data_IF_184438473375
#
_entry.id   IF_184438473375
#
_cell.length_a   1.000
_cell.length_b   1.000
_cell.length_c   1.000
_cell.angle_alpha   90.00
_cell.angle_beta   90.00
_cell.angle_gamma   90.00
#
_symmetry.space_group_name_H-M   'P 1'
#
loop_
_entity.id
_entity.type
_entity.pdbx_description
1 polymer ?
#
# COMPACT_ATOMS: atom_id res chain seq x y z
N UNK A 1 15.55 36.51 -19.71
CA UNK A 1 15.42 36.79 -18.50
C UNK A 1 14.45 37.09 -18.34
N UNK A 2 13.48 36.16 -17.35
CA UNK A 2 12.15 36.61 -17.05
C UNK A 2 11.77 37.59 -15.78
N UNK A 3 11.27 39.15 -16.61
CA UNK A 3 11.21 40.13 -16.01
C UNK A 3 9.45 39.76 -15.24
N UNK A 4 9.07 38.89 -15.13
CA UNK A 4 8.31 38.69 -13.80
C UNK A 4 8.04 37.41 -13.11
N UNK A 5 8.16 37.73 -12.14
CA UNK A 5 7.80 36.51 -10.95
C UNK A 5 7.14 35.28 -10.93
N UNK A 6 6.52 35.66 -12.11
CA UNK A 6 4.96 34.78 -12.30
C UNK A 6 5.36 33.64 -13.03
N UNK A 7 5.43 32.44 -12.68
CA UNK A 7 5.12 30.96 -13.48
C UNK A 7 4.35 30.74 -13.93
N UNK A 8 2.88 31.45 -14.21
CA UNK A 8 1.92 30.99 -14.88
C UNK A 8 1.28 30.67 -16.21
N UNK A 9 2.54 30.83 -16.85
CA UNK A 9 3.30 30.96 -18.74
C UNK A 9 3.96 29.82 -18.74
N UNK A 10 4.42 29.04 -18.23
CA UNK A 10 5.06 27.78 -18.35
C UNK A 10 4.04 26.30 -18.01
N UNK A 11 3.62 26.27 -19.89
CA UNK A 11 3.44 25.45 -20.23
C UNK A 11 3.72 23.88 -20.53
N UNK A 12 4.82 23.84 -20.60
CA UNK A 12 6.13 22.85 -19.91
C UNK A 12 7.27 23.04 -19.69
N UNK A 13 7.58 22.36 -18.89
CA UNK A 13 9.18 22.17 -18.49
C UNK A 13 10.06 21.34 -19.40
N UNK A 14 11.39 21.52 -19.86
CA UNK A 14 12.23 20.81 -20.37
C UNK A 14 12.40 19.61 -20.10
N UNK A 15 12.18 18.51 -20.60
CA UNK A 15 12.79 16.99 -19.98
C UNK A 15 13.94 16.42 -19.73
N UNK A 16 14.71 17.45 -19.31
CA UNK A 16 16.22 17.72 -18.46
C UNK A 16 15.66 18.08 -17.20
N UNK A 17 14.46 19.20 -17.07
CA UNK A 17 14.18 19.30 -15.76
C UNK A 17 12.91 18.39 -15.26
N UNK A 18 13.42 17.05 -15.19
CA UNK A 18 12.50 16.06 -14.41
C UNK A 18 12.64 16.66 -12.73
N UNK A 19 11.27 17.24 -12.37
CA UNK A 19 11.21 17.35 -11.52
C UNK A 19 11.15 16.45 -10.61
N UNK A 20 12.64 15.73 -9.92
CA UNK A 20 12.71 14.52 -9.11
C UNK A 20 11.34 14.44 -7.88
N UNK A 21 10.81 13.41 -7.77
CA UNK A 21 9.87 13.54 -7.01
C UNK A 21 8.58 11.91 -7.48
N UNK A 22 7.63 12.53 -6.42
CA UNK A 22 6.36 11.76 -6.99
C UNK A 22 5.70 11.98 -7.70
N UNK A 23 5.66 11.24 -8.75
CA UNK A 23 4.47 11.44 -10.04
C UNK A 23 3.15 10.53 -10.02
N UNK A 24 2.18 11.32 -9.27
CA UNK A 24 0.96 10.78 -9.91
C UNK A 24 0.54 10.44 -10.66
N UNK A 25 0.39 9.21 -10.66
CA UNK A 25 -0.28 8.21 -12.07
C UNK A 25 -1.91 8.31 -11.91
N UNK A 26 -2.20 7.51 -10.66
CA UNK A 26 -3.71 7.49 -10.61
C UNK A 26 -4.17 7.50 -9.23
N UNK A 27 -5.92 7.81 -8.91
CA UNK A 27 -6.23 7.37 -7.62
C UNK A 27 -7.60 7.03 -7.54
N UNK A 28 -7.77 6.19 -6.85
CA UNK A 28 -9.04 5.75 -6.08
C UNK A 28 -9.85 5.96 -5.20
N UNK A 29 -10.60 5.87 -5.37
CA UNK A 29 -11.70 6.14 -4.15
C UNK A 29 -12.66 5.64 -3.32
N UNK A 30 -12.63 4.91 -2.19
CA UNK A 30 -13.35 4.02 -1.99
C UNK A 30 -15.06 4.34 -1.43
N UNK A 31 -15.87 3.96 -1.99
CA UNK A 31 -17.33 3.93 -1.91
C UNK A 31 -18.34 2.39 -1.50
N UNK A 32 -17.79 1.90 -0.83
CA UNK A 32 -18.20 0.36 0.10
C UNK A 32 -17.90 -0.53 -1.20
N UNK A 33 -16.74 -0.07 -1.81
CA UNK A 33 -15.80 -1.12 -2.48
C UNK A 33 -15.73 -2.70 -2.17
N UNK A 34 -15.64 -3.11 -3.24
CA UNK A 34 -15.32 -4.42 -2.18
C UNK A 34 -13.65 -5.17 -2.76
N UNK A 35 -13.20 -4.18 -3.80
CA UNK A 35 -12.00 -4.10 -4.02
C UNK A 35 -11.46 -2.74 -4.66
N UNK A 36 -10.23 -1.98 -4.20
CA UNK A 36 -9.32 -1.35 -5.21
C UNK A 36 -8.38 -1.98 -6.02
N UNK A 37 -8.52 -1.98 -7.22
CA UNK A 37 -7.37 -2.49 -8.21
C UNK A 37 -6.75 -1.91 -8.89
N UNK A 38 -5.80 -1.85 -8.78
CA UNK A 38 -4.98 -0.40 -9.91
C UNK A 38 -3.89 -1.76 -11.24
N UNK A 39 -4.65 -1.36 -12.39
CA UNK A 39 -4.49 -2.66 -13.21
C UNK A 39 -3.80 -1.86 -14.75
N UNK A 40 -3.19 -0.37 -14.54
CA UNK A 40 -2.72 0.24 -15.22
C UNK A 40 -1.53 1.28 -14.54
N UNK A 41 -0.69 1.22 -15.62
CA UNK A 41 0.56 2.60 -14.51
C UNK A 41 1.91 1.91 -14.15
N UNK A 42 1.41 0.79 -13.94
CA UNK A 42 3.16 -0.27 -13.16
C UNK A 42 3.34 -0.82 -14.90
N UNK A 43 4.28 -0.25 -14.61
CA UNK A 43 5.34 -1.05 -16.25
C UNK A 43 6.85 0.03 -16.11
N UNK A 44 7.65 -0.26 -16.78
CA UNK A 44 9.07 -0.06 -17.34
C UNK A 44 9.36 1.46 -16.74
N UNK A 45 8.36 2.67 -16.43
CA UNK A 45 8.72 4.18 -16.86
C UNK A 45 9.04 3.94 -15.63
N UNK A 46 8.89 4.14 -14.28
CA UNK A 46 9.36 3.58 -12.84
C UNK A 46 9.99 2.88 -12.17
N UNK A 47 11.24 3.14 -11.39
CA UNK A 47 11.93 2.24 -10.81
C UNK A 47 11.59 1.59 -9.75
N UNK A 48 10.61 2.75 -8.93
CA UNK A 48 9.85 2.69 -7.68
C UNK A 48 8.77 2.83 -8.08
N UNK A 49 7.57 2.37 -7.40
CA UNK A 49 5.81 2.45 -7.55
C UNK A 49 5.70 2.67 -5.68
N UNK A 50 4.57 4.14 -5.38
CA UNK A 50 4.33 3.86 -4.08
C UNK A 50 2.78 4.03 -4.07
N UNK A 51 2.18 3.35 -3.44
CA UNK A 51 0.84 3.76 -3.19
C UNK A 51 0.60 4.16 -1.88
N UNK A 52 0.20 5.58 -1.77
CA UNK A 52 -0.17 5.88 -0.34
C UNK A 52 -1.72 5.82 -0.01
N UNK A 53 -2.01 5.70 1.37
CA UNK A 53 -3.44 5.12 1.68
C UNK A 53 -3.80 5.98 2.73
N UNK A 54 -4.93 6.84 2.36
CA UNK A 54 -5.27 7.69 3.40
C UNK A 54 -6.69 7.61 3.70
N UNK A 55 -6.94 7.59 5.31
CA UNK A 55 -7.97 7.39 5.50
C UNK A 55 -8.90 5.94 5.11
N UNK A 56 -7.95 4.80 4.98
CA UNK A 56 -8.68 3.32 4.75
C UNK A 56 -10.01 2.96 5.69
N UNK A 57 -10.80 2.61 5.49
CA UNK A 57 -12.14 2.35 6.57
C UNK A 57 -12.64 1.40 5.85
N UNK A 58 -12.91 0.05 6.73
CA UNK A 58 -13.18 -0.70 6.56
C UNK A 58 -15.10 -0.69 7.30
N UNK A 59 -15.92 -1.60 6.44
CA UNK A 59 -17.24 -1.36 6.27
C UNK A 59 -18.11 -2.40 7.61
N UNK A 60 -16.98 -2.89 8.15
CA UNK A 60 -17.13 -4.39 8.85
C UNK A 60 -16.24 -4.57 10.11
N UNK A 61 -16.66 -5.13 11.33
CA UNK A 61 -15.59 -4.48 12.35
C UNK A 61 -14.72 -6.14 12.36
N UNK A 62 -13.66 -6.62 13.00
CA UNK A 62 -12.74 -7.58 13.00
C UNK A 62 -12.07 -7.71 11.53
N UNK A 63 -11.48 -6.42 10.70
CA UNK A 63 -11.42 -7.39 9.27
C UNK A 63 -9.86 -6.44 9.16
N UNK A 64 -9.01 -7.06 7.90
CA UNK A 64 -8.00 -6.63 7.81
C UNK A 64 -7.93 -6.02 6.66
N UNK A 65 -6.94 -5.08 6.39
CA UNK A 65 -6.67 -4.66 5.27
C UNK A 65 -5.67 -5.21 4.52
N UNK A 66 -5.72 -5.69 3.24
CA UNK A 66 -4.77 -6.56 2.85
C UNK A 66 -4.30 -5.87 1.44
N UNK A 67 -3.23 -6.67 0.85
CA UNK A 67 -2.98 -6.70 -0.46
C UNK A 67 -2.42 -7.63 -1.55
N UNK A 68 -2.49 -7.48 -2.65
CA UNK A 68 -1.62 -8.94 -3.46
C UNK A 68 -1.36 -8.17 -5.05
N UNK A 69 -0.45 -8.55 -5.12
CA UNK A 69 0.13 -9.05 -7.04
C UNK A 69 -0.59 -9.48 -8.02
N UNK A 70 -0.56 -8.85 -9.22
CA UNK A 70 -0.48 -9.37 -10.33
C UNK A 70 0.88 -9.22 -11.31
N UNK A 71 0.16 -10.73 -12.32
CA UNK A 71 1.55 -10.36 -13.80
C UNK A 71 0.75 -10.81 -14.47
N UNK A 72 -0.88 -10.54 -14.58
CA UNK A 72 -1.79 -11.16 -16.09
C UNK A 72 -2.63 -10.07 -16.08
N UNK A 73 -2.12 -8.74 -15.77
CA UNK A 73 -3.23 -7.87 -16.02
C UNK A 73 -4.59 -7.44 -14.94
N UNK A 74 -4.18 -8.09 -13.83
CA UNK A 74 -5.25 -8.32 -12.74
C UNK A 74 -6.12 -9.21 -13.05
N UNK A 75 -5.89 -9.97 -13.79
CA UNK A 75 -6.93 -11.37 -13.92
C UNK A 75 -6.73 -12.26 -12.44
N UNK A 76 -5.79 -12.80 -12.46
CA UNK A 76 -5.11 -13.18 -11.08
C UNK A 76 -4.64 -12.48 -10.16
N UNK A 77 -4.63 -12.33 -8.86
CA UNK A 77 -3.97 -11.77 -7.83
C UNK A 77 -3.26 -12.63 -6.98
N UNK A 78 -2.35 -13.53 -7.01
CA UNK A 78 -1.84 -14.58 -6.87
C UNK A 78 -0.62 -14.85 -6.46
N UNK A 79 0.50 -14.11 -6.69
CA UNK A 79 1.91 -14.02 -6.84
C UNK A 79 2.07 -14.51 -5.56
N UNK A 80 3.54 -15.41 -5.63
CA UNK A 80 3.98 -16.00 -4.04
C UNK A 80 4.62 -14.92 -3.71
N UNK A 81 4.71 -15.10 -2.18
CA UNK A 81 5.33 -14.46 -1.68
C UNK A 81 6.28 -14.85 -0.18
N UNK A 82 7.35 -14.37 0.22
CA UNK A 82 7.43 -14.18 1.86
C UNK A 82 7.58 -12.87 1.81
N UNK A 83 7.21 -12.97 3.12
CA UNK A 83 7.24 -11.49 3.90
C UNK A 83 7.52 -11.44 5.66
N UNK A 84 8.05 -10.86 5.94
CA UNK A 84 8.31 -10.50 7.55
C UNK A 84 7.44 -9.75 7.87
N UNK A 85 7.01 -9.40 9.09
CA UNK A 85 6.38 -8.39 9.90
C UNK A 85 6.61 -7.85 11.60
N UNK A 86 6.28 -6.96 11.23
CA UNK A 86 6.77 -6.51 13.46
C UNK A 86 5.64 -5.46 13.12
N UNK A 87 5.15 -5.18 14.52
CA UNK A 87 4.75 -3.63 14.80
C UNK A 87 5.45 -3.02 16.26
N UNK A 88 5.12 -1.34 16.23
CA UNK A 88 5.14 -0.55 18.06
C UNK A 88 3.81 -0.30 17.74
N UNK A 89 3.37 -0.73 19.07
CA UNK A 89 1.57 -0.19 19.84
C UNK A 89 2.09 0.37 21.07
N UNK A 90 0.63 1.04 21.15
CA UNK A 90 0.61 1.64 22.82
C UNK A 90 -1.14 1.86 22.39
N UNK A 91 -1.64 1.23 23.84
CA UNK A 91 -3.22 1.60 23.94
C UNK A 91 -3.30 2.96 24.53
N UNK A 92 -4.71 3.20 24.47
CA UNK A 92 -4.90 4.80 25.36
C UNK A 92 -5.00 4.29 26.31
N UNK A 93 -4.92 3.44 27.05
CA UNK A 93 -5.43 3.36 28.72
C UNK A 93 -3.71 3.35 29.17
N UNK A 94 -2.92 3.85 28.42
CA UNK A 94 -1.43 3.54 28.62
C UNK A 94 -1.22 2.18 29.78
N UNK A 95 -1.84 1.12 29.35
CA UNK A 95 -1.44 -0.33 29.75
C UNK A 95 -0.76 -1.16 29.21
N UNK A 96 -0.33 -0.54 28.25
CA UNK A 96 0.53 -1.66 26.90
C UNK A 96 1.17 -0.53 26.23
N UNK A 97 2.49 -1.32 25.99
CA UNK A 97 3.11 -0.49 24.84
C UNK A 97 4.03 -1.82 24.67
N UNK A 98 4.70 -2.05 23.25
CA UNK A 98 4.94 -3.51 22.90
C UNK A 98 6.01 -2.70 21.58
N UNK A 99 7.06 -3.43 21.41
CA UNK A 99 7.99 -3.89 19.74
C UNK A 99 8.05 -4.91 19.56
N UNK A 100 7.14 -5.68 18.57
CA UNK A 100 6.44 -7.00 18.80
C UNK A 100 7.31 -7.33 17.39
N UNK A 101 7.70 -8.63 16.83
CA UNK A 101 7.72 -9.56 16.06
C UNK A 101 6.10 -10.49 15.66
N UNK A 102 5.94 -10.28 14.49
CA UNK A 102 4.52 -10.98 14.59
C UNK A 102 4.44 -11.81 13.38
N UNK A 103 5.04 -13.23 13.63
CA UNK A 103 5.24 -14.52 12.71
C UNK A 103 4.06 -14.81 12.11
N UNK A 104 2.83 -14.35 12.93
CA UNK A 104 1.44 -15.28 12.66
C UNK A 104 0.98 -14.47 11.01
N UNK A 105 1.48 -13.36 11.21
CA UNK A 105 0.74 -11.96 9.56
C UNK A 105 1.86 -12.37 8.18
N UNK A 106 3.05 -13.34 8.89
CA UNK A 106 4.13 -13.86 7.78
C UNK A 106 3.42 -14.41 6.91
N UNK A 107 3.85 -14.25 5.31
CA UNK A 107 3.77 -15.42 4.56
C UNK A 107 4.59 -16.10 4.11
N UNK A 108 4.72 -17.16 4.28
CA UNK A 108 5.86 -18.10 3.60
C UNK A 108 5.65 -18.97 2.46
N UNK A 109 6.11 -18.37 1.19
CA UNK A 109 5.72 -19.04 -0.13
C UNK A 109 4.35 -19.14 -0.17
N UNK A 110 3.88 -18.17 0.09
CA UNK A 110 2.38 -18.14 -0.11
C UNK A 110 1.52 -17.45 -1.42
N UNK A 111 0.60 -17.73 -1.89
CA UNK A 111 -0.49 -16.58 -2.56
C UNK A 111 -1.25 -16.18 -1.87
N UNK A 112 -1.64 -15.96 -0.89
CA UNK A 112 -2.49 -15.48 -0.21
C UNK A 112 -2.37 -14.33 -0.19
N UNK A 113 -3.38 -13.26 0.05
CA UNK A 113 -3.38 -11.46 0.53
C UNK A 113 -2.68 -11.61 1.40
N UNK A 114 -1.71 -10.28 1.39
CA UNK A 114 -0.87 -9.90 2.70
C UNK A 114 -1.46 -8.79 3.74
N UNK A 115 -1.45 -9.02 4.88
CA UNK A 115 -2.29 -8.13 5.66
C UNK A 115 -1.31 -6.80 5.92
N UNK A 116 -1.86 -6.12 6.65
CA UNK A 116 -1.23 -4.25 6.81
C UNK A 116 -1.87 -4.85 8.44
N UNK A 117 -2.40 -5.71 9.16
CA UNK A 117 -3.20 -5.14 9.81
C UNK A 117 -2.54 -6.14 11.11
N UNK A 118 -1.49 -5.51 11.78
CA UNK A 118 -0.26 -6.34 12.26
C UNK A 118 -0.78 -6.36 13.96
N UNK A 119 -0.96 -8.05 14.02
CA UNK A 119 -1.66 -8.05 15.41
C UNK A 119 -2.66 -7.67 15.86
N UNK A 120 -3.85 -7.23 15.18
CA UNK A 120 -4.73 -7.35 15.46
C UNK A 120 -5.92 -6.43 14.03
N UNK A 121 -7.01 -6.15 14.09
CA UNK A 121 -7.80 -6.06 13.11
C UNK A 121 -8.47 -4.79 13.60
N UNK A 122 -8.67 -4.03 12.09
CA UNK A 122 -9.27 -2.83 12.04
C UNK A 122 -11.34 -2.79 12.41
N UNK A 123 -11.77 -1.83 13.11
CA UNK A 123 -13.39 -2.34 13.10
C UNK A 123 -13.55 -0.89 12.24
N UNK A 124 -15.27 -0.88 11.91
CA UNK A 124 -16.05 -0.29 11.46
C UNK A 124 -16.90 0.89 12.37
N UNK A 125 -15.99 1.57 13.07
CA UNK A 125 -16.19 2.40 14.11
C UNK A 125 -15.56 3.94 13.26
N UNK A 126 -16.31 4.84 13.71
CA UNK A 126 -15.58 5.95 13.42
C UNK A 126 -14.17 6.38 13.36
N UNK A 127 -13.69 5.88 14.30
CA UNK A 127 -12.07 6.03 15.19
C UNK A 127 -10.95 5.52 14.40
N UNK A 128 -11.45 3.89 13.83
CA UNK A 128 -10.65 3.15 13.13
C UNK A 128 -10.31 3.18 11.91
N UNK A 129 -9.23 3.82 11.47
CA UNK A 129 -8.92 4.22 10.38
C UNK A 129 -7.20 3.68 10.04
N UNK A 130 -7.12 2.86 8.47
CA UNK A 130 -5.75 2.89 8.33
C UNK A 130 -5.11 4.48 7.31
N UNK A 131 -3.60 4.86 7.54
CA UNK A 131 -3.08 5.31 6.52
C UNK A 131 -1.65 4.84 6.55
N UNK A 132 -0.95 4.99 5.73
CA UNK A 132 0.53 4.76 5.42
C UNK A 132 0.66 4.51 3.95
N UNK A 133 1.55 3.83 3.68
CA UNK A 133 2.09 3.70 2.38
C UNK A 133 2.68 2.17 1.87
N UNK A 134 2.82 1.61 0.75
CA UNK A 134 3.44 0.43 0.22
C UNK A 134 4.54 0.70 -1.58
N UNK A 135 5.91 0.46 -0.48
CA UNK A 135 6.83 0.66 -1.73
C UNK A 135 6.77 -0.82 -2.09
N UNK A 136 6.92 -0.36 -4.13
CA UNK A 136 7.30 -1.43 -5.30
C UNK A 136 8.24 -1.19 -5.62
N UNK A 137 9.21 -2.01 -5.48
CA UNK A 137 10.81 -1.46 -6.47
C UNK A 137 10.56 -2.76 -7.75
N UNK A 138 11.54 -1.64 -8.46
CA UNK A 138 11.30 -2.44 -10.08
C UNK A 138 9.70 -3.55 -10.48
N UNK A 139 9.05 -2.90 -10.57
CA UNK A 139 8.27 -4.36 -10.95
C UNK A 139 8.25 -4.92 -12.58
N UNK A 140 8.42 -4.10 -13.12
CA UNK A 140 8.64 -4.74 -14.54
C UNK A 140 9.88 -5.41 -15.16
N UNK A 141 10.96 -5.38 -13.84
CA UNK A 141 11.91 -6.64 -13.86
C UNK A 141 11.94 -8.28 -13.97
N UNK A 142 12.54 -8.45 -15.43
CA UNK A 142 12.16 -9.73 -15.82
C UNK A 142 13.03 -10.62 -14.85
N UNK A 143 14.50 -10.24 -14.53
CA UNK A 143 15.31 -11.11 -13.82
C UNK A 143 15.47 -11.52 -12.36
N UNK A 144 15.19 -10.00 -11.43
CA UNK A 144 14.79 -10.32 -10.82
C UNK A 144 13.65 -10.64 -9.33
N UNK A 145 13.26 -11.19 -8.30
CA UNK A 145 12.32 -11.05 -7.50
C UNK A 145 12.11 -9.71 -7.26
N UNK A 146 10.47 -9.70 -7.17
CA UNK A 146 10.03 -8.15 -6.68
C UNK A 146 10.16 -7.90 -5.24
N UNK A 147 10.93 -7.07 -4.72
CA UNK A 147 11.18 -6.51 -3.27
C UNK A 147 9.95 -5.49 -2.95
N UNK A 148 9.32 -5.35 -1.60
CA UNK A 148 8.54 -4.62 -1.36
C UNK A 148 8.36 -4.29 -0.34
N UNK A 149 8.31 -3.18 0.56
CA UNK A 149 7.82 -2.83 1.97
C UNK A 149 6.97 -1.77 1.72
N UNK A 150 6.18 -1.93 3.66
CA UNK A 150 4.89 -1.40 3.70
C UNK A 150 5.24 -0.58 5.14
N UNK A 151 4.64 0.26 5.87
CA UNK A 151 4.63 0.91 6.76
C UNK A 151 3.00 1.46 6.85
N UNK A 152 2.42 1.45 8.26
CA UNK A 152 0.99 1.96 8.11
C UNK A 152 0.88 2.53 9.40
N UNK A 153 -0.31 2.86 9.72
CA UNK A 153 -0.10 3.24 10.93
C UNK A 153 -1.92 3.43 10.98
N UNK A 154 -2.62 2.87 12.46
CA UNK A 154 -4.21 3.00 12.58
C UNK A 154 -4.57 2.46 13.89
N UNK A 155 -5.73 2.61 13.62
CA UNK A 155 -6.16 2.45 15.16
C UNK A 155 -6.69 1.01 14.79
N UNK A 156 -6.60 -0.08 15.71
CA UNK A 156 -7.30 -1.29 15.86
C UNK A 156 -8.41 -1.37 16.92
N UNK A 157 -8.77 -2.67 17.16
CA UNK A 157 -9.65 -2.77 18.09
C UNK A 157 -8.94 -2.66 19.15
N UNK A 158 -9.58 -2.54 20.93
CA UNK A 158 -9.13 -2.21 22.12
C UNK A 158 -8.57 -0.80 22.28
N UNK A 159 -8.63 -0.11 21.06
CA UNK A 159 -8.20 1.53 21.42
C UNK A 159 -5.93 1.19 20.98
N UNK A 160 -5.96 0.78 20.71
CA UNK A 160 -4.66 0.96 20.07
C UNK A 160 -3.98 1.38 18.91
N UNK A 161 -3.29 2.40 19.02
CA UNK A 161 -2.17 3.02 18.02
C UNK A 161 -1.25 1.70 17.46
N UNK A 162 -1.44 1.70 16.31
CA UNK A 162 -0.22 0.63 15.53
C UNK A 162 0.10 1.04 14.65
N UNK A 163 1.78 1.38 14.83
CA UNK A 163 2.27 1.52 13.65
C UNK A 163 3.23 0.13 12.99
N UNK A 164 2.80 -0.64 12.02
CA UNK A 164 2.74 -2.04 11.64
C UNK A 164 3.85 -1.69 10.18
N UNK A 165 4.74 -2.77 10.19
CA UNK A 165 5.82 -2.99 9.30
C UNK A 165 5.98 -3.99 8.50
N UNK A 166 5.28 -4.15 7.58
CA UNK A 166 5.60 -5.72 6.72
C UNK A 166 6.60 -5.03 5.09
N UNK A 167 7.83 -6.16 5.47
CA UNK A 167 8.82 -6.11 3.80
C UNK A 167 8.92 -7.97 3.60
N UNK A 168 9.20 -7.62 2.43
CA UNK A 168 9.10 -9.24 1.67
C UNK A 168 9.50 -8.82 -0.11
N UNK A 169 9.39 -9.82 -1.09
CA UNK A 169 9.30 -9.94 -1.89
C UNK A 169 8.38 -11.05 -2.25
N UNK A 170 7.87 -10.47 -3.69
CA UNK A 170 7.27 -11.45 -4.39
C UNK A 170 8.32 -12.68 -5.19
N UNK A 171 7.93 -13.78 -5.12
CA UNK A 171 8.93 -14.80 -5.33
C UNK A 171 8.68 -14.88 -7.22
N UNK A 172 8.58 -14.43 -7.98
CA UNK A 172 8.52 -14.28 -9.50
C UNK A 172 9.13 -13.36 -10.27
N UNK A 173 10.06 -14.17 -11.30
CA UNK A 173 10.38 -12.95 -12.50
C UNK A 173 9.59 -12.54 -13.53
N UNK A 174 8.30 -12.67 -13.61
CA UNK A 174 7.43 -12.22 -14.30
C UNK A 174 6.84 -10.75 -14.10
N UNK A 175 6.67 -9.93 -14.88
CA UNK A 175 6.83 -8.75 -14.01
C UNK A 175 5.63 -8.50 -13.88
N UNK A 176 5.62 -7.03 -12.38
CA UNK A 176 4.05 -7.39 -11.90
C UNK A 176 3.31 -6.17 -12.27
N UNK A 177 2.45 -6.29 -12.94
CA UNK A 177 1.49 -5.41 -13.64
C UNK A 177 -0.10 -4.50 -13.20
N UNK A 178 -0.39 -5.45 -12.14
CA UNK A 178 -1.46 -5.25 -11.33
C UNK A 178 -0.93 -4.88 -9.72
N UNK A 179 -1.91 -4.16 -8.91
CA UNK A 179 -1.78 -4.39 -7.80
C UNK A 179 -3.70 -4.28 -7.22
N UNK A 180 -4.10 -5.07 -6.05
CA UNK A 180 -5.09 -5.04 -5.87
C UNK A 180 -4.85 -5.33 -4.37
N UNK A 181 -6.08 -3.78 -3.18
CA UNK A 181 -6.48 -3.83 -2.11
C UNK A 181 -8.09 -4.06 -1.67
N UNK A 182 -8.04 -4.86 -1.08
CA UNK A 182 -9.36 -4.97 -0.15
C UNK A 182 -9.52 -5.60 1.06
N UNK A 183 -10.10 -5.94 2.08
CA UNK A 183 -10.25 -6.15 3.67
C UNK A 183 -10.55 -7.54 3.47
N UNK A 184 -10.20 -8.22 4.37
CA UNK A 184 -10.32 -9.29 4.44
C UNK A 184 -11.95 -9.69 4.26
N UNK A 185 -12.65 -9.65 4.60
CA UNK A 185 -13.84 -9.27 4.84
C UNK A 185 -14.45 -8.34 5.09
N UNK A 186 -16.33 -8.10 3.94
CA UNK A 186 -16.55 -6.82 3.81
C UNK A 186 -16.10 -6.05 2.58
N UNK A 187 -16.27 -5.07 2.54
CA UNK A 187 -15.99 -4.11 1.43
C UNK A 187 -14.89 -2.87 2.36
N UNK A 188 -14.26 -2.33 1.77
CA UNK A 188 -13.93 -0.97 2.02
C UNK A 188 -14.92 0.52 1.95
N UNK A 189 -15.36 0.63 3.57
CA UNK A 189 -16.39 1.48 3.08
C UNK A 189 -15.95 2.77 2.57
N UNK A 190 -14.60 3.86 3.14
CA UNK A 190 -14.09 4.80 2.81
C UNK A 190 -12.54 4.68 2.61
N UNK A 191 -12.19 6.08 2.35
CA UNK A 191 -10.86 6.00 1.95
C UNK A 191 -10.20 6.66 0.47
N UNK A 192 -9.15 6.45 0.23
CA UNK A 192 -8.95 6.99 -0.87
C UNK A 192 -7.14 6.64 -0.75
N UNK A 193 -6.53 5.66 -2.16
CA UNK A 193 -5.30 4.92 -2.48
C UNK A 193 -4.67 5.99 -3.73
N UNK A 194 -3.54 6.29 -3.60
CA UNK A 194 -3.40 7.13 -4.71
C UNK A 194 -1.61 6.09 -4.87
N UNK A 195 -1.67 5.78 -6.68
CA UNK A 195 -0.16 5.18 -7.03
C UNK A 195 0.66 6.32 -7.77
N UNK A 196 1.71 6.45 -7.28
CA UNK A 196 2.96 7.53 -7.73
C UNK A 196 4.24 6.45 -8.28
N UNK A 197 4.35 7.20 -9.32
CA UNK A 197 5.75 6.48 -9.41
C UNK A 197 6.93 7.65 -8.69
N UNK A 198 8.64 7.30 -8.86
CA UNK A 198 9.11 7.82 -8.14
C UNK A 198 10.41 7.93 -9.75
N UNK A 199 10.82 9.30 -9.65
CA UNK A 199 12.05 9.98 -10.79
C UNK A 199 13.05 10.36 -10.15
#
# INVERSE_FOLDING_TARGET
>A
FCNNNSLSAITALPASISGGGLNLISTQTASSSSTLSFTSGIDSTYKEYIFKFINIHPQTNNTDFTFNFSVDSGSNYNVTKTTTTFRAAHNEGDSTAELAYYAANDIAQGTGFQSFSIGGSYQGDNDSSVSGMLHLFDPSNTTFVKNFFARTNGMIANDYSVDGFVAGYGNTTSAIDAVQFKMSSGNIDSGVIKLYGVS
#
